data_IF_627645762762
#
_entry.id   IF_627645762762
#
_cell.length_a   1.000
_cell.length_b   1.000
_cell.length_c   1.000
_cell.angle_alpha   90.00
_cell.angle_beta   90.00
_cell.angle_gamma   90.00
#
_symmetry.space_group_name_H-M   'P 1'
#
loop_
_entity.id
_entity.type
_entity.pdbx_description
1 polymer ?
#
# COMPACT_ATOMS: atom_id res chain seq x y z
N UNK A 1 -8.65 14.50 -20.49
CA UNK A 1 -9.26 12.91 -20.29
C UNK A 1 -8.55 11.95 -20.70
N UNK A 2 -7.52 11.50 -21.31
CA UNK A 2 -6.91 10.22 -21.00
C UNK A 2 -6.07 10.14 -19.82
N UNK A 3 -5.42 10.89 -19.26
CA UNK A 3 -4.87 11.33 -18.03
C UNK A 3 -5.45 10.77 -16.53
N UNK A 4 -6.65 11.49 -16.90
CA UNK A 4 -7.68 11.01 -15.56
C UNK A 4 -7.99 9.48 -15.50
N UNK A 5 -8.60 8.82 -16.98
CA UNK A 5 -8.33 7.61 -16.87
C UNK A 5 -7.22 6.59 -16.38
N UNK A 6 -6.31 6.86 -16.88
CA UNK A 6 -5.05 6.45 -16.43
C UNK A 6 -5.01 6.13 -14.76
N UNK A 7 -5.38 7.70 -14.29
CA UNK A 7 -4.70 7.56 -12.79
C UNK A 7 -6.05 6.98 -11.89
N UNK A 8 -7.31 6.79 -12.61
CA UNK A 8 -8.08 5.74 -11.98
C UNK A 8 -7.87 4.24 -12.36
N UNK A 9 -7.28 4.24 -13.33
CA UNK A 9 -7.04 2.95 -13.51
C UNK A 9 -6.36 2.30 -12.46
N UNK A 10 -5.13 2.69 -12.39
CA UNK A 10 -3.93 2.79 -11.66
C UNK A 10 -4.21 2.71 -9.69
N UNK A 11 -5.36 3.65 -9.36
CA UNK A 11 -5.86 3.83 -7.98
C UNK A 11 -6.74 2.57 -8.06
N UNK A 12 -7.15 2.37 -8.75
CA UNK A 12 -7.80 0.77 -8.80
C UNK A 12 -7.48 -0.72 -8.58
N UNK A 13 -6.13 -0.66 -9.98
CA UNK A 13 -5.44 -1.76 -9.44
C UNK A 13 -4.76 -1.55 -8.02
N UNK A 14 -4.38 -0.75 -7.69
CA UNK A 14 -3.70 -0.75 -6.27
C UNK A 14 -4.71 -1.29 -5.04
N UNK A 15 -5.97 -0.82 -5.10
CA UNK A 15 -6.93 -1.30 -4.63
C UNK A 15 -7.10 -3.14 -4.39
N UNK A 16 -7.50 -3.25 -5.80
CA UNK A 16 -7.48 -4.67 -6.12
C UNK A 16 -6.56 -5.38 -5.69
N UNK A 17 -5.03 -5.40 -5.84
CA UNK A 17 -3.84 -6.16 -5.58
C UNK A 17 -3.55 -5.87 -4.09
N UNK A 18 -4.01 -4.93 -3.26
CA UNK A 18 -3.98 -4.70 -1.61
C UNK A 18 -5.00 -5.78 -1.06
N UNK A 19 -6.23 -5.94 -1.94
CA UNK A 19 -7.63 -6.96 -1.04
C UNK A 19 -7.12 -8.29 -2.00
N UNK A 20 -6.27 -8.40 -2.80
CA UNK A 20 -5.97 -10.15 -3.24
C UNK A 20 -4.60 -10.37 -2.40
N UNK A 21 -3.74 -9.24 -2.04
CA UNK A 21 -2.47 -9.71 -1.37
C UNK A 21 -2.85 -9.91 0.56
N UNK A 22 -3.83 -9.41 0.44
CA UNK A 22 -4.41 -9.80 1.75
C UNK A 22 -4.80 -11.54 2.07
N UNK A 23 -5.69 -11.71 1.36
CA UNK A 23 -6.27 -13.12 0.60
C UNK A 23 -4.85 -13.69 1.02
N UNK A 24 -3.69 -13.45 0.54
CA UNK A 24 -2.98 -14.33 0.11
C UNK A 24 -1.41 -14.26 1.39
N UNK A 25 -1.95 -13.22 2.32
CA UNK A 25 -1.37 -13.20 3.65
C UNK A 25 -1.79 -13.77 4.43
N UNK A 26 -2.91 -14.09 4.53
CA UNK A 26 -3.88 -14.74 5.47
C UNK A 26 -3.26 -16.38 5.14
N UNK A 27 -3.13 -16.95 4.09
CA UNK A 27 -2.67 -17.87 3.49
C UNK A 27 -1.02 -18.39 4.02
N UNK A 28 -0.37 -17.49 3.94
CA UNK A 28 1.34 -17.68 4.30
C UNK A 28 1.06 -17.90 5.63
N UNK A 29 2.64 -19.28 5.64
CA UNK A 29 2.75 -19.55 6.81
C UNK A 29 4.39 -19.62 6.70
N UNK A 30 5.26 -20.65 8.14
CA UNK A 30 6.50 -20.01 8.16
C UNK A 30 7.33 -20.51 6.72
N UNK A 31 6.64 -21.45 5.88
CA UNK A 31 7.88 -21.94 4.99
C UNK A 31 7.03 -20.95 4.04
N UNK A 32 8.39 -21.19 2.35
CA UNK A 32 8.31 -20.76 1.41
C UNK A 32 6.98 -21.51 0.37
N UNK A 33 5.89 -20.72 0.14
CA UNK A 33 4.45 -21.36 -0.41
C UNK A 33 4.58 -20.76 -1.88
N UNK A 34 3.75 -21.24 -2.71
CA UNK A 34 3.34 -20.58 -4.02
C UNK A 34 2.16 -19.08 -3.18
N UNK A 35 1.95 -19.36 -2.06
CA UNK A 35 1.27 -17.97 -1.71
C UNK A 35 2.31 -17.17 -1.58
N UNK A 36 3.16 -17.46 -0.79
CA UNK A 36 3.95 -16.45 -0.02
C UNK A 36 4.70 -16.08 -1.71
N UNK A 37 4.75 -16.98 -2.67
CA UNK A 37 5.32 -16.05 -3.95
C UNK A 37 3.90 -15.04 -4.52
N UNK A 38 2.94 -15.42 -4.60
CA UNK A 38 2.22 -14.60 -5.36
C UNK A 38 1.79 -13.11 -4.39
N UNK A 39 1.94 -13.07 -2.84
CA UNK A 39 1.82 -12.15 -1.86
C UNK A 39 2.78 -11.12 -2.35
N UNK A 40 4.46 -12.15 -2.60
CA UNK A 40 5.52 -10.99 -2.90
C UNK A 40 5.43 -10.32 -4.32
N UNK A 41 4.92 -10.84 -4.76
CA UNK A 41 4.68 -10.24 -6.50
C UNK A 41 3.63 -9.38 -6.53
N UNK A 42 2.79 -9.57 -5.99
CA UNK A 42 1.34 -8.34 -5.44
C UNK A 42 2.08 -7.14 -4.92
N UNK A 43 2.46 -7.19 -3.90
CA UNK A 43 3.66 -6.01 -3.30
C UNK A 43 4.50 -5.96 -3.76
N UNK A 44 5.04 -6.09 -4.68
CA UNK A 44 6.53 -5.58 -5.47
C UNK A 44 5.90 -4.88 -6.70
N UNK A 45 4.84 -5.60 -7.53
CA UNK A 45 3.87 -5.14 -8.85
C UNK A 45 2.88 -3.67 -8.22
N UNK A 46 3.16 -3.97 -6.53
CA UNK A 46 2.00 -2.56 -6.23
C UNK A 46 3.30 -1.69 -5.53
N UNK A 47 4.57 -2.03 -5.26
CA UNK A 47 5.71 -0.91 -5.24
C UNK A 47 6.39 -0.21 -6.57
N UNK A 48 6.17 -0.54 -7.49
CA UNK A 48 6.52 -0.71 -8.80
C UNK A 48 5.36 0.35 -9.51
N UNK A 49 4.36 0.44 -9.25
CA UNK A 49 3.07 0.81 -10.01
C UNK A 49 3.39 2.39 -8.90
N UNK A 50 3.27 2.02 -7.51
CA UNK A 50 3.75 3.41 -6.37
C UNK A 50 4.40 2.63 -5.34
N UNK A 51 5.54 3.23 -5.43
CA UNK A 51 6.55 3.07 -4.08
C UNK A 51 5.90 3.34 -2.77
N UNK A 52 4.97 4.08 -2.67
CA UNK A 52 4.41 4.27 -1.04
C UNK A 52 2.82 3.75 -0.63
N UNK A 53 2.66 2.25 -1.64
CA UNK A 53 1.70 1.38 -1.48
C UNK A 53 2.41 0.47 -0.45
N UNK A 54 3.16 -0.43 -0.14
CA UNK A 54 3.86 -1.31 0.84
C UNK A 54 3.82 -0.59 2.17
N UNK A 55 3.66 0.74 2.76
CA UNK A 55 3.70 0.90 3.76
C UNK A 55 3.16 0.45 4.55
N UNK A 56 1.85 -0.27 4.08
CA UNK A 56 0.74 -0.44 4.87
C UNK A 56 0.88 -1.84 5.61
N UNK A 57 1.79 -2.71 4.95
CA UNK A 57 2.33 -4.09 5.06
C UNK A 57 3.63 -4.23 5.60
N UNK A 58 3.75 -3.02 6.79
CA UNK A 58 5.10 -3.13 7.37
C UNK A 58 4.62 -4.03 8.62
N UNK A 59 3.33 -3.03 8.92
CA UNK A 59 2.84 -4.21 10.56
C UNK A 59 2.57 -5.61 10.25
N UNK A 60 2.20 -5.73 9.23
CA UNK A 60 1.47 -7.28 9.03
C UNK A 60 2.32 -8.02 8.91
N UNK A 61 3.55 -7.58 7.93
CA UNK A 61 4.63 -8.67 7.72
C UNK A 61 5.78 -8.53 9.34
N UNK A 62 6.01 -7.74 10.13
CA UNK A 62 6.42 -7.68 11.13
C UNK A 62 5.98 -8.90 12.24
N UNK A 63 4.45 -8.78 12.24
CA UNK A 63 3.51 -9.59 13.00
C UNK A 63 4.22 -11.06 12.43
N UNK A 64 3.79 -11.54 11.64
CA UNK A 64 4.30 -12.64 10.35
C UNK A 64 5.72 -13.01 11.15
N UNK A 65 6.84 -12.07 10.77
CA UNK A 65 7.98 -12.43 11.42
C UNK A 65 8.04 -12.80 13.17
N UNK A 66 7.97 -12.01 13.60
CA UNK A 66 8.12 -11.90 14.93
C UNK A 66 7.07 -13.13 15.49
N UNK A 67 6.08 -13.44 15.24
CA UNK A 67 5.02 -14.77 15.62
C UNK A 67 4.72 -16.13 15.01
N UNK A 68 5.26 -16.02 14.01
CA UNK A 68 5.34 -16.98 12.69
C UNK A 68 6.75 -17.77 12.23
N UNK A 69 7.78 -16.86 12.39
CA UNK A 69 9.31 -17.32 12.38
C UNK A 69 9.30 -16.99 10.45
N UNK A 70 8.61 -16.14 9.98
CA UNK A 70 8.43 -16.17 8.76
C UNK A 70 9.80 -15.45 8.11
N UNK A 71 10.59 -15.21 8.52
CA UNK A 71 11.21 -14.66 7.96
C UNK A 71 12.70 -15.31 6.78
N UNK A 72 12.91 -16.30 7.21
CA UNK A 72 13.35 -17.16 6.10
C UNK A 72 12.51 -17.42 4.91
N UNK A 73 11.31 -17.34 4.96
CA UNK A 73 10.13 -17.33 3.73
C UNK A 73 10.47 -16.00 2.96
N UNK A 74 10.34 -15.19 3.72
CA UNK A 74 10.44 -13.91 2.90
C UNK A 74 11.22 -13.17 2.36
N UNK A 75 12.47 -13.73 2.96
CA UNK A 75 13.64 -13.58 2.52
C UNK A 75 14.15 -13.93 0.95
N UNK A 76 13.68 -15.60 0.96
CA UNK A 76 13.67 -16.32 0.10
C UNK A 76 12.65 -15.58 -1.40
N UNK A 77 11.43 -15.47 -1.27
CA UNK A 77 10.40 -14.96 -1.17
C UNK A 77 11.06 -13.81 -2.33
N UNK A 78 11.75 -12.48 -1.87
CA UNK A 78 12.45 -11.27 -2.01
C UNK A 78 13.44 -11.54 -3.26
N UNK A 79 14.43 -12.66 -2.72
CA UNK A 79 15.80 -12.56 -3.79
C UNK A 79 14.87 -13.30 -4.84
N UNK A 80 13.61 -14.56 -4.80
CA UNK A 80 13.31 -15.37 -6.17
C UNK A 80 12.36 -14.49 -7.13
N UNK A 81 11.37 -13.72 -6.22
CA UNK A 81 10.28 -12.97 -6.66
C UNK A 81 10.26 -11.51 -6.73
N UNK A 82 10.87 -10.77 -5.58
CA UNK A 82 10.51 -9.39 -6.04
C UNK A 82 12.04 -9.36 -6.96
N UNK A 83 12.96 -9.22 -6.56
CA UNK A 83 14.43 -8.88 -7.65
C UNK A 83 14.19 -9.27 -8.93
N UNK A 84 13.86 -10.65 -9.46
CA UNK A 84 13.62 -10.73 -10.89
C UNK A 84 12.44 -9.69 -11.36
N UNK A 85 11.37 -9.33 -10.80
CA UNK A 85 10.10 -8.42 -11.07
C UNK A 85 10.61 -6.79 -10.77
N UNK A 86 11.41 -6.59 -9.98
CA UNK A 86 11.77 -5.23 -10.00
C UNK A 86 12.72 -4.71 -11.21
N UNK A 87 13.41 -5.73 -11.54
CA UNK A 87 14.52 -5.92 -12.53
C UNK A 87 14.02 -5.73 -13.75
N UNK A 88 12.28 -7.05 -14.21
CA UNK A 88 12.12 -6.92 -15.26
C UNK A 88 11.17 -5.12 -15.13
N UNK A 89 10.57 -4.86 -13.97
CA UNK A 89 10.07 -3.38 -14.49
C UNK A 89 10.68 -2.42 -14.57
N UNK A 90 12.06 -2.46 -14.31
CA UNK A 90 13.19 -1.36 -14.38
C UNK A 90 13.57 -1.58 -15.96
N UNK A 91 13.84 -2.84 -16.59
CA UNK A 91 14.04 -2.70 -18.06
C UNK A 91 12.96 -2.33 -18.71
N UNK A 92 11.59 -3.05 -18.60
CA UNK A 92 10.38 -2.40 -19.26
C UNK A 92 10.29 -0.61 -19.25
N UNK A 93 10.30 0.05 -18.52
CA UNK A 93 10.36 1.48 -17.83
C UNK A 93 11.50 1.88 -18.78
N UNK A 94 12.86 1.17 -18.44
CA UNK A 94 13.55 2.01 -19.56
C UNK A 94 13.97 1.66 -21.23
N UNK A 95 13.09 0.50 -21.09
CA UNK A 95 12.82 0.25 -22.70
C UNK A 95 11.69 1.29 -23.38
N UNK A 96 10.80 1.60 -22.63
CA UNK A 96 9.67 2.59 -22.80
C UNK A 96 10.13 3.91 -22.90
N UNK A 97 10.74 4.39 -22.06
CA UNK A 97 11.63 5.50 -21.88
C UNK A 97 12.16 6.07 -22.81
N UNK A 98 13.47 5.17 -23.41
CA UNK A 98 14.54 5.31 -24.35
C UNK A 98 13.70 5.80 -25.98
N UNK A 99 12.36 4.77 -26.04
CA UNK A 99 11.67 4.74 -27.55
C UNK A 99 10.79 6.36 -27.25
N UNK A 100 10.53 6.84 -25.80
CA UNK A 100 9.75 7.81 -26.17
C UNK A 100 10.43 8.88 -26.48
N UNK A 101 11.32 9.09 -25.40
CA UNK A 101 12.48 10.18 -25.63
C UNK A 101 13.38 9.98 -26.93
N UNK A 102 13.07 9.31 -27.87
CA UNK A 102 13.58 8.89 -29.48
C UNK A 102 15.41 8.33 -28.80
N UNK A 103 16.01 8.07 -27.82
CA UNK A 103 17.27 7.92 -27.83
C UNK A 103 17.94 7.01 -28.08
N UNK A 104 18.92 7.35 -28.76
CA UNK A 104 19.95 5.94 -29.67
C UNK A 104 20.75 5.00 -29.02
N UNK A 105 21.03 5.44 -27.39
CA UNK A 105 21.65 4.64 -26.39
C UNK A 105 20.46 4.34 -25.37
N UNK A 106 20.46 3.02 -24.73
CA UNK A 106 20.26 2.25 -23.70
C UNK A 106 20.71 3.18 -22.71
N UNK A 107 19.66 3.55 -21.91
CA UNK A 107 19.79 4.16 -20.53
C UNK A 107 19.27 3.36 -19.58
N UNK A 108 19.83 2.77 -18.38
CA UNK A 108 18.86 2.32 -17.26
C UNK A 108 18.32 3.43 -16.69
N UNK A 109 16.62 3.20 -16.53
CA UNK A 109 15.91 4.47 -15.59
C UNK A 109 15.35 3.37 -14.73
N UNK A 110 15.50 3.72 -13.51
CA UNK A 110 15.24 3.31 -12.08
C UNK A 110 13.87 4.43 -11.71
N UNK A 111 12.51 4.46 -12.64
CA UNK A 111 11.38 5.28 -11.56
C UNK A 111 11.39 5.58 -10.57
N UNK A 112 11.78 4.08 -9.75
CA UNK A 112 11.51 4.34 -8.39
C UNK A 112 12.55 4.63 -7.03
N UNK A 113 13.71 4.72 -7.74
CA UNK A 113 14.91 5.46 -6.50
C UNK A 113 14.43 7.09 -7.41
N UNK A 114 14.59 7.56 -8.72
CA UNK A 114 13.76 8.98 -9.14
C UNK A 114 12.87 9.74 -8.26
N UNK A 115 11.86 8.49 -8.27
CA UNK A 115 10.12 9.43 -7.15
C UNK A 115 11.33 9.24 -5.85
N UNK A 116 11.93 8.39 -5.42
CA UNK A 116 12.77 8.93 -3.98
C UNK A 116 13.45 9.81 -3.64
N UNK A 117 14.37 10.26 -4.69
CA UNK A 117 14.81 11.32 -4.70
C UNK A 117 14.18 12.74 -4.59
N UNK A 118 13.33 12.85 -5.88
CA UNK A 118 12.69 13.88 -6.01
C UNK A 118 11.78 14.45 -4.90
N UNK A 119 10.81 13.37 -4.27
CA UNK A 119 9.41 13.49 -3.30
C UNK A 119 10.20 13.20 -1.89
N UNK A 120 11.20 12.47 -1.39
CA UNK A 120 11.70 12.19 -0.21
C UNK A 120 12.55 13.06 0.03
N UNK A 121 14.21 12.65 -0.81
CA UNK A 121 15.05 13.96 -0.80
C UNK A 121 15.15 15.34 -0.49
N UNK A 122 14.83 15.64 -1.90
CA UNK A 122 14.50 17.05 -2.61
C UNK A 122 13.41 17.63 -1.75
N UNK A 123 12.84 16.84 -1.75
CA UNK A 123 11.26 17.29 -0.28
C UNK A 123 9.89 18.24 -1.44
N UNK A 124 10.07 17.80 -2.90
CA UNK A 124 9.05 18.45 -3.97
C UNK A 124 7.55 18.69 -3.13
N UNK A 125 7.02 17.60 -2.01
CA UNK A 125 5.80 17.54 -1.34
C UNK A 125 5.63 19.15 -0.72
N UNK A 126 6.79 19.51 -0.49
CA UNK A 126 7.12 21.29 0.03
C UNK A 126 6.09 22.39 -0.39
N UNK A 127 6.50 22.47 -1.85
CA UNK A 127 5.95 22.88 -2.57
C UNK A 127 4.39 23.08 -2.70
N UNK A 128 3.91 21.68 -2.38
CA UNK A 128 2.40 21.57 -2.93
C UNK A 128 1.38 22.20 -1.90
N UNK A 129 2.14 22.79 -0.51
CA UNK A 129 1.18 23.33 0.61
C UNK A 129 1.35 22.47 1.59
N UNK A 130 1.46 22.89 2.54
CA UNK A 130 1.26 22.27 4.46
C UNK A 130 -0.07 21.69 4.90
N UNK A 131 -0.29 20.91 5.19
CA UNK A 131 -1.77 20.17 5.82
C UNK A 131 -1.31 19.51 7.10
N UNK A 132 -2.24 20.27 8.63
CA UNK A 132 -2.12 19.46 9.90
C UNK A 132 -2.04 18.18 10.10
N UNK A 133 -1.83 17.53 10.69
CA UNK A 133 -1.18 16.11 11.11
C UNK A 133 -2.45 15.11 11.13
N UNK A 134 -3.40 16.32 11.29
CA UNK A 134 -4.82 15.74 11.91
C UNK A 134 -5.55 15.59 10.62
N UNK A 135 -5.48 16.06 9.62
CA UNK A 135 -6.18 16.22 7.87
C UNK A 135 -7.12 15.47 7.61
N UNK A 136 -6.22 14.36 7.67
CA UNK A 136 -6.40 12.85 7.02
C UNK A 136 -7.33 12.06 7.83
N UNK A 137 -7.46 12.29 9.28
CA UNK A 137 -8.47 12.10 10.38
C UNK A 137 -10.06 12.94 10.54
N UNK A 138 -9.57 14.29 10.71
CA UNK A 138 -10.41 15.04 10.76
C UNK A 138 -11.00 15.57 9.37
N UNK A 139 -10.25 15.81 7.81
CA UNK A 139 -11.00 16.04 7.04
C UNK A 139 -11.43 15.40 6.29
N UNK A 140 -9.71 14.80 5.67
CA UNK A 140 -10.28 14.08 4.39
C UNK A 140 -11.22 11.96 4.52
N UNK A 141 -10.98 11.80 5.77
CA UNK A 141 -11.67 10.48 6.22
C UNK A 141 -13.03 11.06 6.50
N UNK A 142 -13.66 11.95 7.22
CA UNK A 142 -14.89 12.59 7.40
C UNK A 142 -15.35 13.55 6.08
N UNK A 143 -14.60 14.35 5.39
CA UNK A 143 -15.49 15.08 4.21
C UNK A 143 -15.48 14.17 2.96
N UNK A 144 -14.33 13.71 2.79
CA UNK A 144 -14.13 12.94 1.60
C UNK A 144 -14.70 12.04 1.01
N UNK A 145 -14.57 11.38 2.21
CA UNK A 145 -14.57 9.58 1.63
C UNK A 145 -15.80 8.76 2.54
N UNK A 146 -16.34 9.25 3.85
CA UNK A 146 -16.82 8.50 4.74
C UNK A 146 -18.40 9.49 4.71
N UNK A 147 -18.29 10.95 5.22
CA UNK A 147 -19.17 11.33 5.33
C UNK A 147 -20.17 11.35 6.76
N UNK A 148 -22.01 11.01 6.49
CA UNK A 148 -22.85 10.52 7.63
C UNK A 148 -21.84 9.16 8.31
N UNK A 149 -21.01 8.37 7.54
CA UNK A 149 -20.80 7.04 7.44
C UNK A 149 -19.34 6.85 8.78
N UNK A 150 -19.14 8.31 8.88
CA UNK A 150 -17.34 8.56 9.58
C UNK A 150 -17.41 7.61 11.13
N UNK A 151 -18.89 8.16 11.63
CA UNK A 151 -18.89 7.29 13.33
C UNK A 151 -18.82 5.81 13.21
N UNK A 152 -19.57 5.42 11.97
CA UNK A 152 -19.98 3.91 11.76
C UNK A 152 -18.65 3.49 11.35
N UNK A 153 -17.74 3.92 11.00
CA UNK A 153 -16.19 3.41 10.61
C UNK A 153 -15.24 3.41 12.17
N UNK A 154 -15.50 4.32 12.69
CA UNK A 154 -14.65 4.44 14.12
C UNK A 154 -15.32 3.27 15.36
N UNK A 155 -16.79 2.86 15.16
CA UNK A 155 -17.65 1.89 15.67
C UNK A 155 -16.57 1.13 15.32
N UNK A 156 -16.97 0.79 14.53
CA UNK A 156 -16.42 -0.61 13.40
C UNK A 156 -15.09 -1.19 14.02
N UNK A 157 -14.17 -0.46 13.66
CA UNK A 157 -12.62 -0.30 13.88
C UNK A 157 -12.77 -0.70 15.03
N UNK A 158 -13.11 -0.14 16.07
CA UNK A 158 -13.29 -0.31 17.80
C UNK A 158 -13.79 -1.65 17.85
N UNK A 159 -14.59 -1.72 17.46
CA UNK A 159 -15.88 -3.12 17.70
C UNK A 159 -14.84 -4.71 17.18
N UNK A 160 -14.31 -4.50 15.86
CA UNK A 160 -13.85 -5.44 15.33
C UNK A 160 -12.58 -5.48 15.99
N UNK A 161 -11.80 -4.38 16.33
CA UNK A 161 -10.59 -4.82 16.76
C UNK A 161 -10.69 -5.65 18.10
N UNK A 162 -11.89 -4.74 19.05
CA UNK A 162 -11.89 -5.82 20.18
C UNK A 162 -12.70 -7.28 20.32
N UNK A 163 -12.89 -7.79 19.11
CA UNK A 163 -13.57 -9.07 18.61
C UNK A 163 -12.53 -9.89 17.91
N UNK A 164 -11.68 -9.34 17.90
CA UNK A 164 -10.68 -10.04 17.18
C UNK A 164 -9.70 -10.12 18.40
N UNK A 165 -9.39 -9.39 19.52
CA UNK A 165 -8.48 -9.38 20.03
C UNK A 165 -8.94 -10.96 21.15
N UNK A 166 -10.32 -10.81 21.92
CA UNK A 166 -11.07 -11.64 22.84
C UNK A 166 -11.29 -12.72 21.99
N UNK A 167 -11.07 -12.94 20.64
CA UNK A 167 -10.67 -14.53 20.41
C UNK A 167 -9.44 -15.28 19.86
N UNK A 168 -8.12 -13.80 20.71
CA UNK A 168 -6.90 -14.12 20.59
C UNK A 168 -6.29 -14.16 19.03
N UNK A 169 -6.67 -13.33 18.25
CA UNK A 169 -6.90 -12.94 16.71
C UNK A 169 -6.13 -11.61 16.96
N UNK A 170 -4.85 -11.19 15.75
CA UNK A 170 -4.42 -10.20 15.73
C UNK A 170 -5.58 -9.40 14.47
N UNK A 171 -6.04 -8.10 15.51
CA UNK A 171 -6.98 -7.50 14.20
C UNK A 171 -6.09 -6.68 13.05
N UNK A 172 -5.79 -7.83 12.27
CA UNK A 172 -4.49 -7.19 11.47
C UNK A 172 -4.85 -5.76 9.86
N UNK A 173 -6.43 -5.58 9.75
CA UNK A 173 -7.02 -4.74 9.02
C UNK A 173 -6.64 -3.34 9.69
N UNK A 174 -7.23 -3.43 11.69
CA UNK A 174 -6.62 -2.21 12.05
C UNK A 174 -5.61 -2.07 12.04
N UNK A 175 -4.56 -2.84 12.43
CA UNK A 175 -3.07 -2.19 12.59
C UNK A 175 -2.33 -1.82 11.10
N UNK A 176 -3.00 -2.31 9.64
CA UNK A 176 -2.53 -1.81 8.49
C UNK A 176 -3.27 -0.48 8.41
N UNK A 177 -4.92 -0.29 8.22
CA UNK A 177 -4.91 1.08 8.18
C UNK A 177 -4.40 2.14 8.96
N UNK A 178 -4.46 1.61 10.64
CA UNK A 178 -3.99 2.61 11.34
C UNK A 178 -2.53 3.10 11.08
N UNK A 179 -1.90 1.97 10.72
CA UNK A 179 -0.23 2.48 10.40
C UNK A 179 -0.27 3.00 9.59
N UNK A 180 -1.05 2.66 8.43
CA UNK A 180 -0.83 3.30 6.93
C UNK A 180 -1.54 4.90 7.01
N UNK A 181 -2.72 5.39 7.75
CA UNK A 181 -3.15 6.50 8.05
C UNK A 181 -2.23 7.36 9.25
N UNK A 182 -1.37 7.10 10.26
CA UNK A 182 -0.06 7.89 10.80
C UNK A 182 0.54 7.89 10.11
N UNK A 183 1.39 6.74 9.56
CA UNK A 183 2.51 7.22 8.30
C UNK A 183 2.81 8.29 7.24
N UNK A 184 0.69 8.42 6.54
CA UNK A 184 0.92 9.68 5.46
C UNK A 184 0.67 10.98 6.43
N UNK A 185 -0.04 10.65 7.91
CA UNK A 185 -0.56 12.11 8.82
C UNK A 185 1.00 12.54 8.67
N UNK A 186 2.12 11.87 8.67
CA UNK A 186 3.84 12.66 9.31
C UNK A 186 3.88 13.51 8.05
N UNK A 187 3.62 13.40 6.49
CA UNK A 187 3.73 13.82 5.25
C UNK A 187 2.80 15.15 5.43
N UNK A 188 4.12 15.97 5.14
CA UNK A 188 3.23 17.49 5.18
C UNK A 188 2.07 17.40 3.74
N UNK A 189 3.01 17.33 2.79
CA UNK A 189 1.72 17.08 1.66
C UNK A 189 0.24 16.16 1.68
N UNK A 190 -0.47 16.37 1.67
CA UNK A 190 -1.30 15.26 2.18
C UNK A 190 -2.51 15.12 0.82
N UNK A 191 -3.07 14.15 0.32
CA UNK A 191 -4.23 14.27 -0.96
C UNK A 191 -5.06 12.77 -0.15
N UNK A 192 -6.15 12.74 -0.72
CA UNK A 192 -7.37 11.79 -0.89
C UNK A 192 -6.66 10.40 -1.52
N UNK A 193 -6.39 10.79 -2.65
CA UNK A 193 -5.82 9.93 -3.59
C UNK A 193 -5.17 8.61 -2.61
N UNK A 194 -3.53 9.06 -1.73
CA UNK A 194 -2.87 8.50 -0.78
C UNK A 194 -3.71 7.18 0.24
N UNK A 195 -4.98 7.30 0.30
CA UNK A 195 -5.82 6.39 1.19
C UNK A 195 -6.60 5.62 0.60
N UNK A 196 -6.45 5.70 -1.21
CA UNK A 196 -7.29 4.50 -1.77
C UNK A 196 -7.19 3.14 -1.66
N UNK A 197 -5.45 2.72 -1.29
CA UNK A 197 -4.97 1.60 -1.46
C UNK A 197 -5.73 0.67 -0.42
N UNK A 198 -6.00 1.40 0.96
CA UNK A 198 -6.23 0.58 2.42
C UNK A 198 -8.05 0.98 2.11
N UNK A 199 -8.27 1.50 1.33
CA UNK A 199 -10.24 2.01 1.57
C UNK A 199 -11.23 0.82 1.10
N UNK A 200 -10.73 0.01 0.50
CA UNK A 200 -11.34 -1.17 0.61
C UNK A 200 -11.94 -1.86 2.01
N UNK A 201 -10.34 -2.16 2.83
CA UNK A 201 -9.91 -2.53 4.01
C UNK A 201 -11.09 -2.03 4.93
N UNK A 202 -11.22 -0.29 4.92
CA UNK A 202 -12.05 0.48 5.57
C UNK A 202 -13.68 -0.07 4.97
N UNK A 203 -13.97 0.02 4.36
CA UNK A 203 -15.58 -0.05 4.01
C UNK A 203 -15.98 -2.00 4.60
N UNK A 204 -14.37 -2.63 4.48
CA UNK A 204 -15.20 -4.02 4.79
C UNK A 204 -15.35 -3.70 6.40
N UNK A 205 -14.68 -3.00 7.24
CA UNK A 205 -14.69 -2.80 8.56
C UNK A 205 -16.18 -2.18 9.15
N UNK A 206 -16.26 -1.19 7.94
CA UNK A 206 -17.63 -0.33 7.95
C UNK A 206 -19.23 -1.41 7.73
N UNK A 207 -18.83 -2.42 7.32
CA UNK A 207 -19.32 -3.39 6.81
C UNK A 207 -20.02 -4.26 7.93
N UNK A 208 -18.78 -4.74 8.83
CA UNK A 208 -18.75 -5.05 10.02
C UNK A 208 -20.20 -4.70 11.00
N UNK A 209 -20.86 -3.43 10.75
CA UNK A 209 -21.53 -2.92 11.94
C UNK A 209 -22.77 -3.11 11.20
N UNK A 210 -23.10 -3.70 9.75
CA UNK A 210 -24.18 -3.38 9.65
C UNK A 210 -24.87 -5.00 9.34
N UNK A 211 -23.71 -6.18 10.35
CA UNK A 211 -24.31 -7.46 10.06
C UNK A 211 -25.15 -7.91 11.33
#
# INVERSE_FOLDING_TARGET
>A
MIEHQLRCLTNTLEMICTTIALHFYRKQASSFTADTAIFTALLTIGFMMRNTSPIGWVPLILIKILKQGSFPAFLKSGVLIALPLIGLCVYLDSLFYMHVNQQSEFRWTVTSLNFLNINVIQGLSKYFGDHAFTEYLCKFLVADIFRAYYPLLIMGMVSHAREQLSKRVEPEIEYMCSFYIIFFSLIGHKETRFLLPILPLLFLVLGFQVQ
#
